data_IF_157153557039
#
_entry.id   IF_157153557039
#
_cell.length_a   1.000
_cell.length_b   1.000
_cell.length_c   1.000
_cell.angle_alpha   90.00
_cell.angle_beta   90.00
_cell.angle_gamma   90.00
#
_symmetry.space_group_name_H-M   'P 1'
#
loop_
_entity.id
_entity.type
_entity.pdbx_description
1 polymer ?
#
# COMPACT_ATOMS: atom_id res chain seq x y z
N UNK A 1 -6.88 50.22 15.66
CA UNK A 1 -7.45 50.50 14.67
C UNK A 1 -7.66 51.17 13.80
N UNK A 2 -7.37 51.24 12.83
CA UNK A 2 -7.10 52.39 11.68
C UNK A 2 -8.31 52.51 11.07
N UNK A 3 -8.66 53.78 10.77
CA UNK A 3 -9.83 54.23 10.37
C UNK A 3 -9.49 54.93 8.70
N UNK A 4 -10.60 54.54 8.18
CA UNK A 4 -10.01 54.37 6.55
C UNK A 4 -9.83 56.24 6.46
N UNK A 5 -9.20 56.25 5.31
CA UNK A 5 -8.81 57.75 5.05
C UNK A 5 -10.48 58.28 4.41
N UNK A 6 -10.58 59.46 4.96
CA UNK A 6 -11.50 60.15 4.60
C UNK A 6 -13.05 59.60 4.66
N UNK A 7 -13.26 59.01 6.29
CA UNK A 7 -14.52 58.59 6.70
C UNK A 7 -14.45 59.53 7.81
N UNK A 8 -15.62 60.17 7.98
CA UNK A 8 -16.05 61.29 9.25
C UNK A 8 -16.09 60.41 10.61
N UNK A 9 -15.53 61.54 11.69
CA UNK A 9 -15.48 60.73 13.00
C UNK A 9 -16.52 60.05 13.58
N UNK A 10 -17.82 59.55 13.16
CA UNK A 10 -19.20 60.01 13.51
C UNK A 10 -19.97 58.12 13.56
N UNK A 11 -18.71 57.33 12.72
CA UNK A 11 -18.85 55.89 12.48
C UNK A 11 -19.24 54.77 13.84
N UNK A 12 -20.60 54.93 13.97
CA UNK A 12 -20.27 53.57 15.16
C UNK A 12 -19.30 52.17 15.08
N UNK A 13 -19.01 51.84 16.29
CA UNK A 13 -18.16 50.92 16.34
C UNK A 13 -18.37 49.41 15.38
N UNK A 14 -19.52 49.22 15.53
CA UNK A 14 -19.97 47.73 14.84
C UNK A 14 -20.05 48.33 13.14
N UNK A 15 -20.29 49.62 12.76
CA UNK A 15 -19.93 49.53 11.55
C UNK A 15 -18.27 49.68 11.16
N UNK A 16 -17.25 50.46 11.64
CA UNK A 16 -16.19 50.18 11.50
C UNK A 16 -15.49 49.03 11.41
N UNK A 17 -16.10 48.21 12.19
CA UNK A 17 -15.62 46.54 12.10
C UNK A 17 -16.24 46.01 10.84
N UNK A 18 -17.39 46.51 10.40
CA UNK A 18 -17.63 45.87 9.24
C UNK A 18 -17.07 46.47 7.97
N UNK A 19 -16.48 47.92 7.87
CA UNK A 19 -16.04 48.27 6.85
C UNK A 19 -14.14 47.46 6.98
N UNK A 20 -13.77 47.15 8.02
CA UNK A 20 -12.44 46.60 8.24
C UNK A 20 -12.90 44.61 7.66
N UNK A 21 -13.49 44.16 8.03
CA UNK A 21 -14.20 42.87 7.86
C UNK A 21 -13.76 42.83 6.18
N UNK A 22 -15.02 43.85 5.60
CA UNK A 22 -15.41 43.83 3.79
C UNK A 22 -13.53 44.18 3.38
N UNK A 23 -12.90 44.83 4.23
CA UNK A 23 -11.51 45.40 3.57
C UNK A 23 -10.80 43.86 3.44
N UNK A 24 -10.80 43.29 4.80
CA UNK A 24 -10.19 42.21 4.89
C UNK A 24 -10.22 41.49 3.50
N UNK A 25 -12.27 40.92 3.66
CA UNK A 25 -11.88 39.97 2.77
C UNK A 25 -12.15 40.17 1.31
N UNK A 26 -11.89 41.72 0.97
CA UNK A 26 -11.34 42.02 -0.13
C UNK A 26 -9.98 41.67 -0.40
N UNK A 27 -9.26 42.28 0.09
CA UNK A 27 -7.58 41.68 0.26
C UNK A 27 -7.68 40.39 -0.04
N UNK A 28 -8.32 39.67 0.96
CA UNK A 28 -8.18 37.95 0.64
C UNK A 28 -8.87 37.96 -0.99
N UNK A 29 -9.64 38.52 -1.48
CA UNK A 29 -9.88 38.16 -2.88
C UNK A 29 -9.37 38.40 -3.88
N UNK A 30 -8.41 39.89 -3.67
CA UNK A 30 -7.75 39.64 -4.48
C UNK A 30 -6.54 39.26 -4.70
N UNK A 31 -6.05 38.91 -3.24
CA UNK A 31 -4.73 37.96 -2.92
C UNK A 31 -4.81 36.65 -3.76
N UNK A 32 -6.34 35.74 -3.49
CA UNK A 32 -6.43 34.08 -4.45
C UNK A 32 -6.08 34.76 -5.81
N UNK A 33 -7.17 35.91 -6.30
CA UNK A 33 -7.02 36.00 -7.64
C UNK A 33 -5.35 36.36 -8.26
N UNK A 34 -4.92 37.31 -7.42
CA UNK A 34 -3.17 37.45 -8.01
C UNK A 34 -2.20 35.69 -8.31
N UNK A 35 -2.69 34.97 -7.02
CA UNK A 35 -1.92 33.91 -6.60
C UNK A 35 -2.60 32.72 -7.63
N UNK A 36 -3.87 32.84 -8.49
CA UNK A 36 -4.49 31.69 -9.85
C UNK A 36 -3.63 32.43 -10.87
N UNK A 37 -3.91 34.20 -11.18
CA UNK A 37 -2.97 34.53 -12.19
C UNK A 37 -1.59 33.98 -12.24
N UNK A 38 -0.74 34.46 -11.04
CA UNK A 38 0.21 34.04 -10.90
C UNK A 38 0.75 32.61 -11.35
N UNK A 39 -0.32 31.26 -11.13
CA UNK A 39 -0.21 29.89 -11.56
C UNK A 39 -0.22 29.89 -12.65
N UNK A 40 -1.14 30.63 -13.53
CA UNK A 40 -1.77 30.36 -15.05
C UNK A 40 -0.21 31.03 -15.81
N UNK A 41 0.19 31.88 -15.60
CA UNK A 41 1.45 32.83 -15.94
C UNK A 41 2.74 31.79 -16.25
N UNK A 42 2.94 30.73 -14.37
CA UNK A 42 4.12 30.19 -14.70
C UNK A 42 3.87 29.15 -15.44
N UNK A 43 2.46 28.61 -15.61
CA UNK A 43 2.38 27.24 -16.45
C UNK A 43 2.20 27.70 -17.51
N UNK A 44 1.98 28.90 -18.59
CA UNK A 44 2.02 28.98 -20.35
C UNK A 44 3.46 29.25 -19.89
N UNK A 45 4.19 30.23 -19.62
CA UNK A 45 5.90 29.98 -19.84
C UNK A 45 6.60 28.40 -20.10
N UNK A 46 6.06 28.10 -18.85
CA UNK A 46 6.91 26.57 -19.25
C UNK A 46 5.76 25.60 -18.35
N UNK A 47 5.25 24.92 -18.95
CA UNK A 47 3.92 23.98 -18.75
C UNK A 47 5.14 22.65 -17.68
N UNK A 48 5.84 22.22 -18.72
CA UNK A 48 6.88 20.91 -18.57
C UNK A 48 7.50 20.64 -16.67
N UNK A 49 8.54 22.47 -16.96
CA UNK A 49 8.82 22.67 -15.74
C UNK A 49 8.21 22.79 -14.58
N UNK A 50 6.60 23.78 -14.75
CA UNK A 50 5.72 24.07 -14.17
C UNK A 50 5.18 22.29 -13.52
N UNK A 51 4.86 21.44 -14.12
CA UNK A 51 4.20 20.42 -13.85
C UNK A 51 5.45 19.34 -12.87
N UNK A 52 6.67 19.57 -13.01
CA UNK A 52 7.50 18.45 -12.86
C UNK A 52 7.80 19.18 -10.92
N UNK A 53 7.76 20.55 -11.09
CA UNK A 53 7.89 21.53 -10.19
C UNK A 53 6.60 20.79 -8.97
N UNK A 54 5.22 21.12 -9.40
CA UNK A 54 4.54 20.22 -8.67
C UNK A 54 4.44 18.25 -8.28
N UNK A 55 5.04 17.94 -9.23
CA UNK A 55 5.45 16.23 -9.11
C UNK A 55 6.15 16.44 -7.72
N UNK A 56 7.50 17.47 -7.58
CA UNK A 56 8.48 17.19 -6.75
C UNK A 56 7.64 17.79 -5.44
N UNK A 57 6.84 18.51 -5.34
CA UNK A 57 6.38 19.31 -4.21
C UNK A 57 5.18 18.32 -3.41
N UNK A 58 4.11 17.77 -4.51
CA UNK A 58 3.84 16.40 -3.95
C UNK A 58 4.29 15.51 -3.42
N UNK A 59 5.40 14.94 -4.05
CA UNK A 59 6.48 13.91 -3.51
C UNK A 59 6.99 13.98 -2.26
N UNK A 60 7.60 15.56 -2.20
CA UNK A 60 7.47 15.88 -0.68
C UNK A 60 6.54 15.79 0.42
N UNK A 61 5.67 16.53 -0.11
CA UNK A 61 4.55 16.46 0.50
C UNK A 61 3.75 14.90 1.37
N UNK A 62 3.64 13.98 0.21
CA UNK A 62 3.58 12.77 0.56
C UNK A 62 4.29 11.96 1.78
N UNK A 63 5.92 12.40 1.42
CA UNK A 63 7.00 11.79 2.41
C UNK A 63 6.87 12.28 3.78
N UNK A 64 6.60 13.53 3.57
CA UNK A 64 6.65 14.25 4.80
C UNK A 64 5.01 13.79 6.07
N UNK A 65 3.74 13.70 5.20
CA UNK A 65 2.81 13.46 5.81
C UNK A 65 2.42 11.87 5.69
N UNK A 66 3.44 11.06 5.62
CA UNK A 66 3.37 9.69 4.90
C UNK A 66 2.39 8.70 6.17
N UNK A 67 2.40 9.22 6.95
CA UNK A 67 1.28 7.99 8.33
C UNK A 67 -0.31 8.68 8.03
N UNK A 68 0.01 10.25 8.18
CA UNK A 68 -1.41 11.04 7.82
C UNK A 68 -2.18 10.20 7.12
N UNK A 69 -1.65 10.06 5.70
CA UNK A 69 -2.01 10.04 4.62
C UNK A 69 -2.42 8.29 4.20
N UNK A 70 -1.43 7.16 5.30
CA UNK A 70 -2.20 6.03 5.47
C UNK A 70 -2.91 5.66 5.70
N UNK A 71 -2.96 6.51 7.13
CA UNK A 71 -4.19 6.23 8.38
C UNK A 71 -5.62 6.97 7.57
N UNK A 72 -5.64 7.95 6.84
CA UNK A 72 -6.84 8.43 5.63
C UNK A 72 -6.78 7.26 5.13
N UNK A 73 -6.26 6.69 4.43
CA UNK A 73 -6.56 5.45 3.39
C UNK A 73 -7.16 4.32 4.00
N UNK A 74 -6.82 3.96 5.16
CA UNK A 74 -7.38 2.98 5.53
C UNK A 74 -8.77 3.24 6.15
N UNK A 75 -8.83 4.16 6.65
CA UNK A 75 -9.93 4.40 7.50
C UNK A 75 -11.26 5.28 5.91
N UNK A 76 -10.66 4.94 4.93
CA UNK A 76 -11.52 5.46 3.47
C UNK A 76 -11.59 3.37 3.34
N UNK A 77 -10.68 3.27 3.23
CA UNK A 77 -11.01 1.35 3.04
C UNK A 77 -11.93 0.93 4.15
N UNK A 78 -11.52 1.16 5.22
CA UNK A 78 -12.88 0.61 6.13
C UNK A 78 -14.04 0.86 5.85
N UNK A 79 -14.41 2.22 5.61
CA UNK A 79 -15.72 2.70 5.27
C UNK A 79 -16.36 2.21 4.06
N UNK A 80 -15.34 1.80 3.20
CA UNK A 80 -16.20 0.98 1.96
C UNK A 80 -16.64 -0.30 2.14
N UNK A 81 -15.47 -0.99 2.68
CA UNK A 81 -16.59 -2.71 3.20
C UNK A 81 -17.18 -2.30 4.02
N UNK A 82 -17.00 -2.03 5.47
CA UNK A 82 -18.34 -1.28 6.29
C UNK A 82 -19.43 -0.82 5.72
N UNK A 83 -19.55 0.12 4.57
CA UNK A 83 -20.69 0.45 3.86
C UNK A 83 -20.72 -0.89 2.68
N UNK A 84 -19.97 -1.76 2.71
CA UNK A 84 -20.35 -2.54 1.26
C UNK A 84 -20.13 -1.61 -0.06
N UNK A 85 -19.39 -0.69 0.10
CA UNK A 85 -20.08 0.04 -1.27
C UNK A 85 -19.32 -0.33 -2.74
N UNK A 86 -18.46 -0.97 -2.90
CA UNK A 86 -18.17 -2.29 -3.51
C UNK A 86 -18.34 -3.80 -3.31
N UNK A 87 -19.58 -4.39 -3.45
CA UNK A 87 -19.83 -5.79 -3.73
C UNK A 87 -20.33 -6.44 -4.69
N UNK A 88 -19.50 -7.49 -4.75
CA UNK A 88 -20.24 -8.25 -6.08
C UNK A 88 -21.97 -8.66 -5.65
N UNK A 89 -22.60 -8.49 -6.50
CA UNK A 89 -23.93 -8.61 -6.63
C UNK A 89 -24.32 -10.21 -6.43
N UNK A 90 -23.05 -11.34 -6.87
CA UNK A 90 -23.37 -12.88 -7.25
C UNK A 90 -23.14 -13.23 -5.90
N UNK A 91 -21.87 -12.95 -4.93
CA UNK A 91 -21.40 -13.63 -4.19
C UNK A 91 -21.44 -12.77 -2.71
N UNK A 92 -21.92 -11.26 -2.84
CA UNK A 92 -22.23 -10.10 -1.48
C UNK A 92 -20.89 -10.02 -0.88
N UNK A 93 -19.63 -10.59 -1.57
CA UNK A 93 -17.98 -10.11 -0.96
C UNK A 93 -18.07 -8.85 -0.71
N UNK A 94 -17.59 -7.89 -0.29
CA UNK A 94 -17.06 -6.42 -0.44
C UNK A 94 -15.95 -6.46 -0.40
N UNK A 95 -15.55 -5.52 -1.21
CA UNK A 95 -14.06 -5.41 -1.50
C UNK A 95 -13.73 -3.83 -1.18
N UNK A 96 -12.64 -3.47 -0.78
CA UNK A 96 -11.48 -2.27 -0.73
C UNK A 96 -11.72 -1.03 -0.99
N UNK A 97 -11.97 -1.22 -2.35
CA UNK A 97 -11.37 -0.75 -3.94
C UNK A 97 -12.32 -0.93 -4.98
N UNK A 98 -12.79 -0.24 -6.14
CA UNK A 98 -13.84 -0.52 -7.11
C UNK A 98 -13.27 -1.94 -8.38
N UNK A 99 -11.24 -1.69 -8.21
CA UNK A 99 -10.38 -2.14 -9.47
C UNK A 99 -10.32 -3.67 -8.31
N UNK A 100 -10.38 -3.89 -7.37
CA UNK A 100 -10.92 -5.42 -6.73
C UNK A 100 -11.89 -5.73 -6.72
N UNK A 101 -13.35 -5.21 -6.87
CA UNK A 101 -14.05 -5.70 -8.24
C UNK A 101 -13.99 -6.26 -9.03
N UNK A 102 -13.87 -5.03 -9.80
CA UNK A 102 -13.85 -5.17 -11.32
C UNK A 102 -12.89 -7.00 -11.36
N UNK A 103 -11.83 -6.99 -10.94
CA UNK A 103 -10.65 -7.79 -11.08
C UNK A 103 -11.51 -9.22 -10.60
N UNK A 104 -12.49 -8.99 -9.83
CA UNK A 104 -13.47 -10.26 -8.37
C UNK A 104 -14.03 -10.76 -9.90
N UNK A 105 -15.05 -9.92 -10.60
CA UNK A 105 -16.09 -9.89 -11.96
C UNK A 105 -15.24 -10.41 -12.58
N UNK A 106 -14.12 -10.15 -13.28
CA UNK A 106 -13.37 -10.47 -14.31
C UNK A 106 -12.45 -12.18 -14.35
N UNK A 107 -11.68 -12.01 -13.15
CA UNK A 107 -11.05 -12.91 -13.20
C UNK A 107 -11.72 -14.63 -12.06
N UNK A 108 -12.53 -14.41 -11.74
CA UNK A 108 -13.07 -15.55 -11.06
C UNK A 108 -14.64 -15.48 -11.86
N UNK A 109 -14.22 -17.13 -12.43
CA UNK A 109 -14.74 -17.67 -13.36
C UNK A 109 -16.07 -18.11 -12.68
N UNK A 110 -16.47 -18.40 -11.30
CA UNK A 110 -17.53 -18.21 -10.84
C UNK A 110 -18.98 -17.58 -10.71
N UNK A 111 -18.03 -16.19 -10.90
CA UNK A 111 -19.09 -14.78 -11.19
C UNK A 111 -19.64 -14.76 -12.56
N UNK A 112 -19.07 -14.97 -13.60
CA UNK A 112 -18.55 -15.11 -15.57
C UNK A 112 -19.49 -16.15 -15.56
N UNK A 113 -19.28 -17.47 -15.68
CA UNK A 113 -20.14 -18.22 -15.07
C UNK A 113 -21.47 -18.41 -14.11
N UNK A 114 -21.40 -17.94 -12.70
CA UNK A 114 -22.99 -17.23 -12.28
C UNK A 114 -23.69 -16.62 -13.43
N UNK A 115 -23.14 -15.63 -13.94
CA UNK A 115 -23.57 -15.31 -15.10
C UNK A 115 -23.66 -15.73 -16.42
N UNK A 116 -23.24 -16.93 -17.11
CA UNK A 116 -24.08 -17.80 -17.55
C UNK A 116 -24.15 -19.05 -17.21
N UNK A 117 -25.04 -19.85 -16.23
CA UNK A 117 -25.28 -21.03 -15.18
C UNK A 117 -26.81 -20.21 -14.92
N UNK A 118 -27.49 -19.91 -15.24
CA UNK A 118 -28.02 -20.59 -15.98
C UNK A 118 -28.45 -22.14 -16.99
N UNK A 119 -28.10 -22.80 -16.22
CA UNK A 119 -27.60 -24.38 -16.60
C UNK A 119 -26.41 -25.29 -16.43
N UNK A 120 -26.31 -25.93 -15.78
CA UNK A 120 -25.41 -26.33 -14.64
C UNK A 120 -23.75 -26.79 -15.67
N UNK A 121 -22.94 -26.86 -14.51
CA UNK A 121 -21.53 -26.93 -15.12
C UNK A 121 -20.77 -27.60 -13.91
N UNK A 122 -19.59 -28.46 -13.75
CA UNK A 122 -19.03 -29.20 -13.09
C UNK A 122 -17.89 -28.37 -11.97
N UNK A 123 -17.87 -28.46 -10.50
CA UNK A 123 -16.84 -27.64 -10.08
C UNK A 123 -15.37 -27.40 -10.50
N UNK A 124 -14.78 -26.46 -10.68
CA UNK A 124 -13.01 -25.73 -11.01
C UNK A 124 -12.20 -26.08 -9.74
N UNK A 125 -11.17 -26.35 -10.06
CA UNK A 125 -10.13 -26.75 -9.23
C UNK A 125 -9.66 -25.42 -8.74
N UNK A 126 -8.91 -25.10 -7.23
CA UNK A 126 -8.72 -24.16 -6.90
C UNK A 126 -7.38 -23.47 -6.97
N UNK A 127 -7.01 -22.23 -7.71
CA UNK A 127 -5.72 -22.02 -7.60
C UNK A 127 -4.94 -21.64 -6.67
N UNK A 128 -3.83 -22.30 -6.84
CA UNK A 128 -2.81 -22.64 -5.57
C UNK A 128 -2.35 -20.97 -5.24
N UNK A 129 -2.44 -21.01 -4.07
CA UNK A 129 -2.35 -19.72 -2.66
C UNK A 129 -1.24 -19.28 -2.70
N UNK A 130 -0.60 -18.50 -2.48
CA UNK A 130 0.66 -17.82 -2.56
C UNK A 130 1.66 -18.59 -2.08
N UNK A 131 1.30 -19.19 -0.73
CA UNK A 131 2.06 -20.62 -0.21
C UNK A 131 2.50 -21.75 -0.87
N UNK A 132 1.33 -22.21 -1.69
CA UNK A 132 1.22 -23.28 -2.50
C UNK A 132 2.10 -23.14 -3.63
N UNK A 133 2.15 -22.00 -4.19
CA UNK A 133 3.34 -21.54 -5.14
C UNK A 133 4.26 -21.22 -5.06
N UNK A 134 5.17 -21.20 -3.69
CA UNK A 134 6.12 -20.86 -3.00
C UNK A 134 6.79 -22.54 -2.59
N UNK A 135 6.04 -23.16 -2.37
CA UNK A 135 6.20 -24.54 -2.33
C UNK A 135 6.47 -25.64 -3.54
N UNK A 136 5.51 -25.03 -4.48
CA UNK A 136 5.24 -25.74 -5.94
C UNK A 136 6.85 -25.18 -6.89
N UNK A 137 7.15 -23.54 -6.22
CA UNK A 137 8.29 -23.73 -7.03
C UNK A 137 10.24 -23.84 -6.22
N UNK A 138 9.59 -24.36 -5.05
CA UNK A 138 10.98 -24.92 -4.15
C UNK A 138 10.75 -26.82 -4.83
N UNK A 139 9.50 -27.23 -5.17
CA UNK A 139 9.31 -28.55 -5.39
C UNK A 139 10.04 -28.59 -7.13
N UNK A 140 9.80 -27.36 -7.95
CA UNK A 140 10.57 -27.66 -9.40
C UNK A 140 12.13 -27.35 -9.36
N UNK A 141 12.40 -26.34 -8.52
CA UNK A 141 13.35 -26.63 -7.97
C UNK A 141 14.70 -28.13 -7.92
N UNK A 142 14.18 -28.14 -6.92
CA UNK A 142 14.04 -29.27 -6.07
C UNK A 142 14.55 -29.91 -7.87
N UNK A 143 13.21 -31.24 -8.20
CA UNK A 143 13.21 -31.86 -9.51
C UNK A 143 14.18 -31.29 -10.62
N UNK A 144 14.32 -30.23 -11.04
CA UNK A 144 15.74 -29.64 -11.55
C UNK A 144 16.91 -29.60 -11.33
N UNK A 145 16.76 -30.03 -9.85
CA UNK A 145 18.19 -29.56 -8.95
C UNK A 145 19.10 -28.20 -9.09
N UNK A 146 17.91 -27.06 -9.96
CA UNK A 146 18.33 -25.52 -9.68
C UNK A 146 18.76 -25.32 -8.50
N UNK A 147 19.16 -24.85 -7.68
CA UNK A 147 19.54 -24.10 -6.43
C UNK A 147 19.43 -25.52 -5.27
N UNK A 148 19.80 -26.42 -5.43
CA UNK A 148 19.84 -27.69 -4.98
C UNK A 148 20.78 -27.84 -4.20
N UNK A 149 21.50 -28.11 -2.95
CA UNK A 149 22.36 -28.77 -2.19
C UNK A 149 22.14 -30.40 -2.09
N UNK A 150 23.33 -31.17 -3.01
CA UNK A 150 23.03 -32.87 -2.49
C UNK A 150 23.69 -33.10 -1.07
N UNK A 151 24.55 -32.38 -0.66
CA UNK A 151 24.79 -32.77 0.83
C UNK A 151 24.20 -32.87 1.87
N UNK A 152 22.89 -31.68 1.59
CA UNK A 152 22.23 -31.37 2.61
C UNK A 152 20.57 -31.41 2.22
N UNK A 153 20.23 -31.48 1.01
CA UNK A 153 18.50 -31.77 0.41
C UNK A 153 18.12 -30.83 0.44
N UNK A 154 18.69 -29.35 0.57
CA UNK A 154 17.77 -28.31 0.56
C UNK A 154 18.03 -27.06 -0.42
N UNK A 155 16.71 -27.07 -1.10
CA UNK A 155 16.37 -25.95 -2.36
C UNK A 155 16.13 -24.67 -1.61
N UNK A 156 16.53 -24.20 -2.40
CA UNK A 156 16.43 -22.55 -2.61
C UNK A 156 15.48 -22.20 -3.50
N UNK A 157 14.78 -21.24 -2.43
CA UNK A 157 13.55 -20.40 -3.47
C UNK A 157 13.67 -19.84 -4.56
N UNK A 158 14.92 -19.17 -4.80
CA UNK A 158 16.26 -18.24 -6.07
C UNK A 158 17.14 -18.33 -5.23
N UNK A 159 17.98 -18.22 -6.47
CA UNK A 159 19.65 -18.25 -6.03
C UNK A 159 20.19 -17.82 -4.82
N UNK A 160 19.98 -16.24 -4.80
CA UNK A 160 20.03 -15.16 -3.82
C UNK A 160 19.46 -15.95 -2.08
N UNK A 161 18.58 -17.10 -2.26
CA UNK A 161 18.61 -17.57 -0.99
C UNK A 161 19.34 -18.89 -1.28
N UNK A 162 19.86 -19.30 -1.99
CA UNK A 162 20.42 -20.48 -2.01
C UNK A 162 22.06 -19.95 -1.68
N UNK A 163 22.58 -19.25 -2.47
CA UNK A 163 23.92 -18.64 -2.35
C UNK A 163 23.70 -18.39 -0.33
N UNK A 164 23.06 -17.65 0.21
CA UNK A 164 22.94 -17.34 1.70
C UNK A 164 22.69 -18.74 2.48
N UNK A 165 22.52 -19.68 1.90
CA UNK A 165 22.35 -20.74 2.37
C UNK A 165 23.74 -21.95 2.41
N UNK A 166 24.23 -21.88 1.12
CA UNK A 166 25.24 -22.71 0.61
C UNK A 166 26.92 -21.69 1.45
N UNK A 167 26.68 -20.32 1.43
CA UNK A 167 28.01 -19.92 2.29
C UNK A 167 27.68 -19.82 4.01
N UNK A 168 26.77 -20.38 4.44
CA UNK A 168 26.47 -19.99 5.60
C UNK A 168 27.07 -21.16 6.78
N UNK A 169 27.23 -20.65 8.00
CA UNK A 169 28.53 -21.44 8.45
C UNK A 169 27.70 -22.89 9.18
N UNK A 170 26.66 -23.17 9.30
CA UNK A 170 26.05 -24.23 9.19
C UNK A 170 26.23 -25.16 8.11
N UNK A 171 26.06 -24.46 7.28
CA UNK A 171 25.80 -26.05 5.84
C UNK A 171 27.31 -25.87 6.02
N UNK A 172 28.78 -24.85 5.94
CA UNK A 172 29.81 -25.45 6.14
C UNK A 172 30.23 -26.39 7.11
N UNK A 173 29.71 -26.30 8.45
CA UNK A 173 29.92 -27.19 9.43
C UNK A 173 29.87 -28.80 8.95
N UNK A 174 28.16 -28.71 8.46
CA UNK A 174 27.21 -30.02 7.77
C UNK A 174 28.77 -30.78 6.84
N UNK A 175 28.87 -29.93 5.84
CA UNK A 175 29.54 -30.36 4.41
C UNK A 175 31.06 -30.85 5.71
N UNK A 176 32.29 -30.21 6.18
CA UNK A 176 33.07 -30.77 7.07
C UNK A 176 32.86 -31.90 7.64
N UNK A 177 31.30 -32.49 8.02
CA UNK A 177 31.26 -32.93 9.00
C UNK A 177 31.14 -33.34 10.76
N UNK A 178 31.52 -32.03 10.91
CA UNK A 178 31.99 -31.27 12.06
C UNK A 178 30.44 -30.19 13.08
N UNK A 179 29.27 -30.79 12.11
CA UNK A 179 28.00 -30.50 12.73
C UNK A 179 26.80 -31.89 13.63
N UNK A 180 27.24 -31.46 14.76
CA UNK A 180 25.87 -32.52 16.02
C UNK A 180 24.61 -32.28 15.90
N UNK A 181 24.16 -31.40 15.19
CA UNK A 181 22.81 -30.71 15.42
C UNK A 181 21.69 -31.46 14.66
N UNK A 182 20.32 -31.57 14.88
CA UNK A 182 19.32 -32.10 13.55
C UNK A 182 19.30 -31.25 12.49
N UNK A 183 18.68 -32.01 11.57
CA UNK A 183 18.96 -32.12 10.23
C UNK A 183 17.49 -30.64 9.63
N UNK A 184 17.31 -30.19 10.46
CA UNK A 184 16.56 -29.05 10.11
C UNK A 184 16.61 -27.83 9.54
N UNK A 185 16.42 -26.93 8.62
CA UNK A 185 16.67 -25.97 7.98
C UNK A 185 16.83 -24.97 9.22
N UNK A 186 18.40 -24.35 9.71
CA UNK A 186 18.40 -23.48 10.92
C UNK A 186 17.45 -21.93 10.77
N UNK A 187 17.25 -21.71 9.17
CA UNK A 187 15.90 -20.11 9.24
C UNK A 187 14.70 -20.57 9.63
N UNK A 188 14.51 -21.93 9.71
CA UNK A 188 12.92 -22.29 10.19
C UNK A 188 12.82 -22.57 11.23
N UNK A 189 14.35 -23.46 12.20
CA UNK A 189 14.27 -23.67 13.30
C UNK A 189 14.12 -21.87 14.32
N UNK A 190 15.06 -21.08 14.04
CA UNK A 190 15.42 -20.20 14.30
C UNK A 190 14.14 -19.31 14.62
N UNK A 191 13.39 -18.84 13.38
CA UNK A 191 11.46 -18.32 13.35
C UNK A 191 10.67 -18.96 14.28
N UNK A 192 10.84 -20.56 14.31
CA UNK A 192 10.20 -21.37 15.52
C UNK A 192 10.21 -20.98 16.56
N UNK A 193 11.61 -20.67 17.14
CA UNK A 193 12.04 -20.96 18.40
C UNK A 193 11.68 -19.30 18.79
N UNK A 194 12.02 -18.16 18.14
CA UNK A 194 11.59 -16.64 18.30
C UNK A 194 10.01 -16.75 18.04
N UNK A 195 9.20 -17.40 17.29
CA UNK A 195 7.67 -17.54 17.45
C UNK A 195 7.25 -18.34 18.48
N UNK A 196 7.81 -19.54 19.03
CA UNK A 196 7.59 -20.13 20.23
C UNK A 196 7.72 -19.05 21.35
N UNK A 197 8.84 -18.67 22.04
CA UNK A 197 9.43 -17.74 23.02
C UNK A 197 8.22 -16.29 22.85
N UNK A 198 7.97 -15.54 21.48
CA UNK A 198 7.02 -14.52 21.58
C UNK A 198 5.64 -15.17 21.80
N UNK A 199 5.04 -16.36 21.82
CA UNK A 199 3.88 -17.10 22.09
C UNK A 199 3.82 -17.45 23.36
N UNK A 200 4.78 -17.38 24.37
CA UNK A 200 5.37 -17.80 25.51
C UNK A 200 5.39 -16.00 26.38
N UNK A 201 5.47 -15.26 25.78
CA UNK A 201 6.06 -13.73 26.45
C UNK A 201 4.59 -13.42 26.43
N UNK A 202 3.48 -13.71 25.47
CA UNK A 202 1.79 -12.98 25.30
C UNK A 202 0.55 -14.07 26.38
N UNK A 203 1.67 -14.95 27.29
CA UNK A 203 0.40 -15.85 27.60
C UNK A 203 1.01 -15.32 29.04
N UNK A 204 1.44 -14.54 29.43
CA UNK A 204 1.54 -13.56 30.75
C UNK A 204 0.82 -12.58 30.71
#
# INVERSE_FOLDING_TARGET
MECPRGVHPSIIEEELEAYNAKRKQRAKRLWRLASIKKRQVARERDLEGYLRKNRMQDRRYTRKNRQRLTAARHKRIENNVARQRFHCKLCNHSFPTLYNLIRHQTLNEDNLEKAKVTGGGKPREQKPNSNQRKQERRDWHRVNKTFFCETCGYTGGNQTQFNVYNNGKTHRDRVAGTYTGPSQNPSTVRKRELAARNKAEKRF
#
